data_IF_356424886610
#
_entry.id   IF_356424886610
#
_cell.length_a   1.000
_cell.length_b   1.000
_cell.length_c   1.000
_cell.angle_alpha   90.00
_cell.angle_beta   90.00
_cell.angle_gamma   90.00
#
_symmetry.space_group_name_H-M   'P 1'
#
loop_
_entity.id
_entity.type
_entity.pdbx_description
1 polymer ?
#
# COMPACT_ATOMS: atom_id res chain seq x y z
N UNK A 1 -6.53 -22.70 -6.06
CA UNK A 1 -6.55 -21.76 -5.32
C UNK A 1 -5.40 -21.01 -4.89
N UNK A 2 -4.00 -20.18 -4.49
CA UNK A 2 -3.21 -20.31 -3.60
C UNK A 2 -3.27 -18.70 -3.94
N UNK A 3 -3.16 -18.43 -2.48
CA UNK A 3 -2.67 -17.08 -1.92
C UNK A 3 -2.14 -16.76 -1.24
N UNK A 4 -0.86 -15.94 -1.88
CA UNK A 4 0.34 -15.47 -1.12
C UNK A 4 0.37 -14.27 -0.45
N UNK A 5 0.26 -14.28 0.84
CA UNK A 5 0.66 -13.18 1.11
C UNK A 5 2.14 -12.99 2.16
N UNK A 6 2.27 -12.04 2.15
CA UNK A 6 4.12 -12.18 3.05
C UNK A 6 4.88 -13.12 2.53
N UNK A 7 4.94 -13.95 1.41
CA UNK A 7 6.03 -15.01 1.23
C UNK A 7 5.52 -16.20 1.53
N UNK A 8 4.38 -16.31 2.25
CA UNK A 8 3.57 -18.04 2.36
C UNK A 8 2.73 -18.27 1.27
N UNK A 9 2.66 -19.25 0.91
CA UNK A 9 1.61 -19.85 0.04
C UNK A 9 0.63 -20.33 0.78
N UNK A 10 -0.41 -20.14 1.03
CA UNK A 10 -1.57 -20.68 1.53
C UNK A 10 -2.37 -21.69 0.24
N UNK A 11 -2.21 -23.37 0.27
CA UNK A 11 -2.74 -23.72 -0.48
C UNK A 11 -4.34 -24.06 0.32
N UNK A 12 -5.19 -22.88 -0.45
CA UNK A 12 -6.46 -22.62 0.17
C UNK A 12 -7.44 -24.22 -0.38
N UNK A 13 -6.94 -24.48 -1.70
CA UNK A 13 -7.64 -25.61 -2.47
C UNK A 13 -7.49 -26.57 -0.90
N UNK A 14 -6.28 -26.78 -1.34
CA UNK A 14 -5.94 -28.31 -0.25
C UNK A 14 -6.70 -28.35 0.88
N UNK A 15 -6.55 -26.61 1.75
CA UNK A 15 -7.52 -27.14 2.89
C UNK A 15 -8.48 -26.85 3.06
N UNK A 16 -9.93 -26.56 2.00
CA UNK A 16 -10.82 -26.69 1.50
C UNK A 16 -10.91 -28.28 1.35
N UNK A 17 -10.35 -28.53 0.96
CA UNK A 17 -10.66 -30.05 0.60
C UNK A 17 -10.07 -31.29 1.33
N UNK A 18 -10.02 -30.84 2.75
CA UNK A 18 -8.95 -31.91 3.62
C UNK A 18 -9.54 -31.74 5.20
N UNK A 19 -10.18 -30.50 4.96
CA UNK A 19 -10.73 -29.88 6.42
C UNK A 19 -12.19 -29.53 5.87
N UNK A 20 -13.36 -29.53 7.06
CA UNK A 20 -14.73 -29.00 7.01
C UNK A 20 -14.74 -27.61 6.76
N UNK A 21 -14.54 -27.02 5.81
CA UNK A 21 -14.11 -25.14 5.56
C UNK A 21 -15.33 -24.27 5.31
N UNK A 22 -15.60 -23.55 6.02
CA UNK A 22 -16.02 -22.20 5.54
C UNK A 22 -15.51 -21.16 4.68
N UNK A 23 -15.49 -21.30 3.59
CA UNK A 23 -14.53 -19.85 2.55
C UNK A 23 -15.73 -18.72 2.20
N UNK A 24 -15.10 -17.69 2.59
CA UNK A 24 -15.35 -16.50 2.49
C UNK A 24 -15.20 -16.17 1.16
N UNK A 25 -15.62 -15.07 0.66
CA UNK A 25 -15.14 -14.41 -0.40
C UNK A 25 -15.92 -13.45 -0.79
N UNK A 26 -15.17 -12.29 0.07
CA UNK A 26 -16.01 -11.00 -0.02
C UNK A 26 -15.68 -10.16 -1.28
N UNK A 27 -16.73 -9.36 -2.23
CA UNK A 27 -16.73 -8.82 -3.49
C UNK A 27 -16.02 -9.33 -4.60
N UNK A 28 -16.97 -10.20 -5.31
CA UNK A 28 -16.60 -10.89 -6.21
C UNK A 28 -17.16 -10.54 -7.52
N UNK A 29 -16.55 -9.38 -8.24
CA UNK A 29 -16.88 -9.24 -9.19
C UNK A 29 -16.54 -9.08 -10.95
N UNK A 30 -16.06 -10.64 -10.61
CA UNK A 30 -15.78 -11.25 -11.77
C UNK A 30 -16.91 -12.15 -12.13
N UNK A 31 -16.90 -11.72 -13.70
CA UNK A 31 -17.34 -12.67 -14.57
C UNK A 31 -16.65 -14.56 -13.81
N UNK A 32 -17.74 -15.20 -12.90
CA UNK A 32 -17.03 -16.51 -13.11
C UNK A 32 -17.56 -17.52 -13.88
N UNK A 33 -16.64 -18.49 -14.47
CA UNK A 33 -16.89 -19.65 -15.36
C UNK A 33 -17.32 -20.90 -14.87
N UNK A 34 -18.15 -21.42 -15.00
CA UNK A 34 -18.79 -22.77 -15.07
C UNK A 34 -17.94 -23.63 -13.87
N UNK A 35 -16.68 -23.65 -13.79
CA UNK A 35 -15.70 -24.34 -13.89
C UNK A 35 -14.95 -23.85 -12.34
N UNK A 36 -14.64 -22.52 -11.81
CA UNK A 36 -14.20 -21.87 -11.32
C UNK A 36 -13.67 -22.72 -9.63
N UNK A 37 -14.93 -23.13 -9.66
CA UNK A 37 -14.61 -23.99 -8.23
C UNK A 37 -14.25 -25.26 -8.65
N UNK A 38 -14.38 -25.84 -9.48
CA UNK A 38 -13.57 -27.35 -9.78
C UNK A 38 -12.63 -27.77 -8.65
N UNK A 39 -11.56 -27.21 -8.27
CA UNK A 39 -10.71 -27.71 -7.80
C UNK A 39 -11.56 -28.47 -6.18
N UNK A 40 -12.34 -27.46 -5.78
CA UNK A 40 -12.97 -27.45 -4.35
C UNK A 40 -13.98 -28.46 -4.35
N UNK A 41 -13.87 -29.38 -5.31
CA UNK A 41 -15.05 -30.28 -5.43
C UNK A 41 -14.88 -31.44 -4.29
N UNK A 42 -13.72 -32.18 -3.85
CA UNK A 42 -13.75 -33.13 -2.77
C UNK A 42 -14.16 -32.08 -1.04
N UNK A 43 -14.12 -30.90 -1.12
CA UNK A 43 -14.16 -29.98 -0.14
C UNK A 43 -15.64 -29.77 0.48
N UNK A 44 -16.40 -29.97 -0.98
CA UNK A 44 -17.75 -29.88 -0.96
C UNK A 44 -18.82 -30.95 -0.43
N UNK A 45 -17.91 -32.10 -0.95
CA UNK A 45 -18.03 -33.45 -0.49
C UNK A 45 -17.96 -34.02 0.97
N UNK A 46 -17.61 -33.33 1.49
CA UNK A 46 -17.19 -33.59 3.19
C UNK A 46 -17.50 -32.34 3.74
N UNK A 47 -18.65 -31.93 3.55
CA UNK A 47 -19.18 -30.19 3.95
C UNK A 47 -18.82 -29.23 3.97
N UNK A 48 -17.82 -29.22 3.43
CA UNK A 48 -17.02 -27.46 3.36
C UNK A 48 -18.05 -26.47 2.13
N UNK A 49 -18.30 -25.59 2.46
CA UNK A 49 -19.14 -24.73 1.93
C UNK A 49 -17.87 -23.11 1.68
N UNK A 50 -18.90 -22.09 0.18
CA UNK A 50 -18.18 -21.14 -0.03
C UNK A 50 -19.51 -20.09 -0.12
N UNK A 51 -19.15 -19.16 1.09
CA UNK A 51 -20.22 -18.09 0.84
C UNK A 51 -19.49 -16.44 0.11
N UNK A 52 -20.34 -16.40 -0.78
CA UNK A 52 -19.62 -15.39 -1.69
C UNK A 52 -20.61 -14.09 -1.69
N UNK A 53 -20.09 -12.68 -1.59
CA UNK A 53 -20.82 -11.70 -1.56
C UNK A 53 -20.44 -10.56 -2.71
N UNK A 54 -21.11 -10.46 -3.62
CA UNK A 54 -21.29 -9.83 -4.85
C UNK A 54 -22.58 -8.68 -4.87
N UNK A 55 -21.76 -7.68 -5.67
CA UNK A 55 -22.70 -6.37 -5.80
C UNK A 55 -23.02 -6.38 -7.67
N UNK A 56 -22.49 -7.93 -8.03
CA UNK A 56 -22.57 -8.10 -9.54
C UNK A 56 -23.59 -9.35 -9.95
N UNK A 57 -24.38 -9.70 -10.88
CA UNK A 57 -24.84 -10.64 -11.19
C UNK A 57 -24.14 -12.15 -11.48
N UNK A 58 -23.55 -13.06 -10.59
CA UNK A 58 -23.13 -14.52 -11.10
C UNK A 58 -24.19 -15.35 -11.62
N UNK A 59 -24.48 -15.61 -12.66
CA UNK A 59 -25.68 -16.41 -12.79
C UNK A 59 -25.33 -17.55 -13.09
N UNK A 60 -24.07 -18.03 -12.82
CA UNK A 60 -23.74 -19.88 -12.81
C UNK A 60 -24.38 -20.59 -10.94
N UNK A 61 -24.08 -19.39 -10.35
CA UNK A 61 -24.19 -20.31 -8.46
C UNK A 61 -26.18 -19.60 -8.38
N UNK A 62 -26.34 -20.32 -7.35
CA UNK A 62 -27.43 -20.30 -6.22
C UNK A 62 -26.93 -18.98 -5.72
N UNK A 63 -27.90 -17.99 -5.54
CA UNK A 63 -28.29 -16.67 -5.43
C UNK A 63 -28.92 -16.62 -3.75
N UNK A 64 -28.67 -15.75 -3.46
CA UNK A 64 -29.73 -15.10 -2.02
C UNK A 64 -29.11 -13.59 -1.94
N UNK A 65 -30.83 -12.85 -2.30
CA UNK A 65 -30.82 -11.55 -2.79
C UNK A 65 -30.91 -10.81 -1.21
N UNK A 66 -30.25 -10.53 -1.04
CA UNK A 66 -30.32 -9.32 0.33
C UNK A 66 -31.13 -8.38 -0.25
N UNK A 67 -33.06 -8.48 0.30
CA UNK A 67 -33.80 -7.54 0.16
C UNK A 67 -33.26 -6.44 1.05
N UNK A 68 -33.68 -5.37 0.20
CA UNK A 68 -34.05 -3.63 1.62
C UNK A 68 -34.98 -3.87 2.54
N UNK A 69 -33.63 -3.47 3.61
CA UNK A 69 -34.07 -2.89 5.10
C UNK A 69 -35.79 -2.73 4.98
N UNK A 70 -35.87 -3.49 5.77
CA UNK A 70 -37.54 -2.89 6.67
C UNK A 70 -37.70 -1.35 7.08
N UNK A 71 -38.67 -0.69 7.39
CA UNK A 71 -38.40 0.09 7.43
C UNK A 71 -37.91 0.90 8.86
N UNK A 72 -38.22 -0.19 9.75
CA UNK A 72 -37.86 -0.19 11.60
C UNK A 72 -36.36 -0.26 11.29
N UNK A 73 -35.89 -1.52 11.08
CA UNK A 73 -34.67 -1.16 11.22
C UNK A 73 -33.78 -0.23 10.75
N UNK A 74 -33.97 0.08 9.23
CA UNK A 74 -33.61 1.53 8.31
C UNK A 74 -33.89 2.94 9.21
N UNK A 75 -35.02 2.89 10.24
CA UNK A 75 -35.51 3.87 10.99
C UNK A 75 -34.47 4.03 12.01
N UNK A 76 -34.32 2.75 12.36
CA UNK A 76 -33.14 2.66 13.86
C UNK A 76 -31.59 2.88 13.60
N UNK A 77 -31.46 2.58 12.32
CA UNK A 77 -30.01 2.77 11.71
C UNK A 77 -29.70 4.86 11.54
N UNK A 78 -30.70 5.34 10.93
CA UNK A 78 -30.95 6.47 10.62
C UNK A 78 -30.71 7.46 12.08
N UNK A 79 -31.55 6.75 13.16
CA UNK A 79 -31.83 7.76 14.39
C UNK A 79 -30.67 7.42 15.25
N UNK A 80 -30.27 5.81 15.28
CA UNK A 80 -29.19 5.66 16.53
C UNK A 80 -28.30 6.44 17.22
N UNK A 81 -28.47 7.18 18.50
CA UNK A 81 -28.06 8.30 19.15
C UNK A 81 -27.76 9.40 18.73
N UNK A 82 -28.53 9.52 18.34
CA UNK A 82 -29.26 11.26 17.75
C UNK A 82 -30.24 11.56 18.93
N UNK A 83 -29.90 12.88 19.24
CA UNK A 83 -30.99 13.54 20.50
C UNK A 83 -32.38 13.36 19.56
N UNK A 84 -33.28 13.63 20.69
CA UNK A 84 -34.81 13.89 20.01
C UNK A 84 -35.02 14.71 19.49
N UNK A 85 -34.20 16.35 19.63
CA UNK A 85 -34.44 17.31 19.03
C UNK A 85 -33.85 17.28 17.58
N UNK A 86 -32.95 16.34 17.19
CA UNK A 86 -32.02 16.66 15.70
C UNK A 86 -33.02 16.04 15.07
N UNK A 87 -34.29 15.20 14.99
CA UNK A 87 -35.56 14.83 13.77
C UNK A 87 -36.51 14.89 14.25
N UNK A 88 -37.49 14.63 13.08
CA UNK A 88 -38.91 14.43 13.19
C UNK A 88 -39.40 13.73 12.29
N UNK A 89 -40.44 12.89 12.64
CA UNK A 89 -41.01 11.45 12.00
C UNK A 89 -41.53 11.81 10.28
N UNK A 90 -41.76 13.16 9.87
CA UNK A 90 -41.64 13.48 8.84
C UNK A 90 -40.54 13.51 8.04
N UNK A 91 -39.70 13.82 8.62
CA UNK A 91 -38.04 14.00 7.73
C UNK A 91 -37.42 12.66 7.76
N UNK A 92 -37.97 11.88 8.92
CA UNK A 92 -37.07 10.16 8.78
C UNK A 92 -37.92 9.74 7.92
N UNK A 93 -39.14 9.52 7.58
CA UNK A 93 -39.88 9.34 6.76
C UNK A 93 -39.37 9.53 5.13
N UNK A 94 -39.34 11.07 5.35
CA UNK A 94 -38.90 11.38 3.67
C UNK A 94 -37.21 10.77 3.32
N UNK A 95 -36.07 10.85 4.20
CA UNK A 95 -35.33 10.23 3.95
C UNK A 95 -35.27 8.82 3.84
N UNK A 96 -36.13 7.64 4.42
CA UNK A 96 -36.18 6.54 4.63
C UNK A 96 -36.81 5.88 3.07
N UNK A 97 -37.85 7.12 2.24
CA UNK A 97 -38.14 7.05 0.96
C UNK A 97 -37.19 7.01 0.11
N UNK A 98 -36.69 7.98 0.22
CA UNK A 98 -35.49 8.76 -0.62
C UNK A 98 -34.24 8.08 -0.80
N UNK A 99 -33.61 7.67 0.46
CA UNK A 99 -32.42 6.56 0.24
C UNK A 99 -32.61 4.95 0.29
N UNK A 100 -34.29 4.14 -0.60
CA UNK A 100 -34.84 3.12 -0.41
C UNK A 100 -34.24 2.34 0.65
N UNK A 101 -34.07 2.85 1.94
CA UNK A 101 -33.98 1.92 3.41
C UNK A 101 -32.35 1.60 3.09
N UNK A 102 -31.20 1.89 2.03
CA UNK A 102 -30.08 1.84 2.27
C UNK A 102 -29.14 1.56 3.51
N UNK A 103 -28.61 0.97 4.24
CA UNK A 103 -28.15 0.79 5.05
C UNK A 103 -26.67 2.38 5.28
N UNK A 104 -25.95 1.91 4.56
CA UNK A 104 -24.76 2.80 4.23
C UNK A 104 -24.97 4.16 4.48
N UNK A 105 -25.74 4.75 2.94
CA UNK A 105 -26.34 6.04 3.21
C UNK A 105 -27.25 6.55 4.18
N UNK A 106 -28.29 5.51 4.98
CA UNK A 106 -28.55 6.28 6.15
C UNK A 106 -27.65 6.23 7.53
N UNK A 107 -26.68 5.57 7.60
CA UNK A 107 -25.12 5.71 8.43
C UNK A 107 -24.68 7.04 8.07
N UNK A 108 -24.32 7.30 6.96
CA UNK A 108 -24.13 8.24 6.82
C UNK A 108 -24.24 9.51 6.91
N UNK A 109 -25.85 9.94 6.70
CA UNK A 109 -26.56 10.88 6.76
C UNK A 109 -26.70 11.00 8.37
N UNK A 110 -26.97 9.98 8.92
CA UNK A 110 -27.03 9.93 10.70
C UNK A 110 -25.18 10.63 11.13
N UNK A 111 -24.33 10.02 10.41
CA UNK A 111 -22.85 10.91 10.90
C UNK A 111 -22.54 11.78 10.88
N UNK A 112 -23.12 12.73 9.24
CA UNK A 112 -23.15 13.64 8.93
C UNK A 112 -23.78 15.00 10.27
N UNK A 113 -25.15 14.60 10.75
CA UNK A 113 -26.14 15.21 11.26
C UNK A 113 -25.04 15.64 12.97
N UNK A 114 -24.50 13.90 13.38
CA UNK A 114 -23.91 14.23 14.72
C UNK A 114 -22.31 14.79 14.26
N UNK A 115 -22.19 14.74 13.56
CA UNK A 115 -20.61 15.30 13.56
C UNK A 115 -20.79 16.63 13.23
N UNK A 116 -21.62 17.42 12.11
CA UNK A 116 -22.02 19.02 12.31
C UNK A 116 -22.72 19.33 13.19
N UNK A 117 -23.41 18.34 14.03
CA UNK A 117 -24.94 19.17 15.03
C UNK A 117 -25.57 19.93 14.57
N UNK A 118 -26.24 19.64 13.43
CA UNK A 118 -27.78 19.97 12.49
C UNK A 118 -28.65 18.85 13.15
N UNK A 119 -29.86 19.53 12.38
CA UNK A 119 -31.14 18.59 12.02
C UNK A 119 -31.20 18.09 11.11
N UNK A 120 -32.05 16.58 10.98
CA UNK A 120 -32.12 15.71 9.92
C UNK A 120 -33.07 17.01 8.48
N UNK A 121 -34.15 17.85 8.87
CA UNK A 121 -34.96 18.63 8.30
C UNK A 121 -33.93 19.67 7.68
N UNK A 122 -32.69 19.93 8.09
CA UNK A 122 -31.50 20.81 7.44
C UNK A 122 -30.66 20.48 6.37
N UNK A 123 -30.46 18.88 6.07
CA UNK A 123 -30.00 17.60 5.78
C UNK A 123 -31.04 17.66 4.28
N UNK A 124 -32.39 18.05 4.74
CA UNK A 124 -33.41 17.60 3.47
C UNK A 124 -33.46 18.80 2.77
N UNK A 125 -33.21 20.32 3.64
CA UNK A 125 -33.61 21.40 2.49
C UNK A 125 -32.38 21.78 1.73
N UNK A 126 -31.04 20.85 2.17
CA UNK A 126 -29.94 21.44 1.30
C UNK A 126 -30.12 19.92 -0.03
N UNK A 127 -30.41 18.68 0.25
CA UNK A 127 -30.61 18.04 -1.04
C UNK A 127 -31.95 18.52 -1.87
N UNK A 128 -33.00 18.70 -1.49
CA UNK A 128 -34.58 19.32 -2.24
C UNK A 128 -33.97 20.38 -3.57
N UNK A 129 -33.46 21.07 -3.54
CA UNK A 129 -33.49 22.23 -4.39
C UNK A 129 -31.85 21.35 -5.59
N UNK A 130 -31.27 20.60 -5.43
CA UNK A 130 -30.08 19.73 -6.28
C UNK A 130 -31.21 19.14 -7.05
N UNK A 131 -32.49 18.07 -6.24
CA UNK A 131 -33.21 17.57 -7.05
C UNK A 131 -33.73 18.17 -8.30
N UNK A 132 -34.17 19.42 -8.16
CA UNK A 132 -34.46 20.17 -9.12
C UNK A 132 -33.87 21.11 -10.77
N UNK A 133 -32.57 20.79 -10.41
CA UNK A 133 -31.67 20.31 -11.60
C UNK A 133 -30.96 19.67 -12.51
N UNK A 134 -31.78 18.13 -11.98
CA UNK A 134 -31.11 16.74 -13.10
C UNK A 134 -31.61 16.73 -14.01
N UNK A 135 -30.53 17.27 -15.02
CA UNK A 135 -30.44 16.96 -16.36
C UNK A 135 -30.74 15.34 -16.82
N UNK A 136 -31.70 14.60 -17.16
CA UNK A 136 -31.62 13.03 -18.05
C UNK A 136 -29.97 12.63 -18.35
N UNK A 137 -29.28 13.29 -18.09
CA UNK A 137 -28.09 12.64 -18.44
C UNK A 137 -26.79 12.51 -17.46
N UNK A 138 -27.50 13.45 -16.02
CA UNK A 138 -26.20 13.56 -15.08
C UNK A 138 -27.16 12.38 -13.74
N UNK A 139 -28.00 11.85 -13.95
CA UNK A 139 -29.10 11.18 -12.48
C UNK A 139 -27.97 11.20 -11.17
N UNK A 140 -27.93 11.71 -10.28
CA UNK A 140 -26.99 11.91 -9.10
C UNK A 140 -27.81 11.18 -8.08
N UNK A 141 -26.81 10.92 -7.58
CA UNK A 141 -27.59 9.38 -6.33
C UNK A 141 -27.59 10.53 -5.24
N UNK A 142 -28.65 10.22 -4.23
CA UNK A 142 -28.77 10.68 -3.13
C UNK A 142 -27.38 11.07 -2.48
N UNK A 143 -26.92 9.84 -2.32
CA UNK A 143 -25.57 9.75 -1.53
C UNK A 143 -24.19 10.88 -2.17
N UNK A 144 -24.58 10.93 -3.46
CA UNK A 144 -23.54 12.09 -4.20
C UNK A 144 -23.82 13.13 -4.37
N UNK A 145 -25.47 13.53 -3.52
CA UNK A 145 -25.82 15.14 -3.10
C UNK A 145 -25.39 15.57 -2.06
N UNK A 146 -26.20 14.47 -0.78
CA UNK A 146 -25.37 14.44 0.50
C UNK A 146 -23.78 15.11 0.48
N UNK A 147 -22.93 14.13 -0.38
CA UNK A 147 -21.47 14.39 -0.43
C UNK A 147 -21.44 15.74 -0.98
N UNK A 148 -22.23 16.45 -1.55
CA UNK A 148 -21.65 17.93 -2.50
C UNK A 148 -22.25 18.54 -1.64
N UNK A 149 -23.76 18.79 -0.96
CA UNK A 149 -24.53 19.39 -0.56
C UNK A 149 -24.10 19.76 0.97
N UNK A 150 -23.07 18.94 1.98
CA UNK A 150 -22.52 19.04 2.88
C UNK A 150 -20.71 18.69 2.71
N UNK A 151 -20.19 19.08 1.87
CA UNK A 151 -19.03 19.11 1.37
C UNK A 151 -18.08 19.66 2.39
N UNK A 152 -18.46 20.78 2.93
CA UNK A 152 -17.75 22.41 3.64
C UNK A 152 -17.00 21.59 4.80
N UNK A 153 -16.07 21.65 4.05
CA UNK A 153 -14.46 21.37 5.60
C UNK A 153 -14.34 20.04 5.11
N UNK A 154 -14.61 19.43 3.85
CA UNK A 154 -14.46 17.81 3.39
C UNK A 154 -13.69 17.98 2.21
N UNK A 155 -13.87 19.16 1.11
CA UNK A 155 -13.50 19.45 0.03
C UNK A 155 -12.13 18.91 -0.37
N UNK A 156 -11.41 19.22 -0.18
CA UNK A 156 -9.89 19.45 0.09
C UNK A 156 -9.09 17.68 0.24
N UNK A 157 -10.21 17.08 0.84
CA UNK A 157 -9.58 15.72 1.46
C UNK A 157 -10.56 14.78 0.42
N UNK A 158 -11.87 15.17 -0.19
CA UNK A 158 -12.44 14.03 -1.19
C UNK A 158 -11.71 14.17 -2.54
N UNK A 159 -11.15 15.22 -2.50
CA UNK A 159 -10.28 15.60 -3.66
C UNK A 159 -8.76 15.00 -3.81
N UNK A 160 -8.43 14.41 -2.43
CA UNK A 160 -6.93 13.92 -2.83
C UNK A 160 -7.22 12.49 -2.57
N UNK A 161 -8.93 11.68 -2.34
CA UNK A 161 -9.22 10.43 -2.40
C UNK A 161 -9.43 10.24 -3.89
N UNK A 162 -9.86 11.20 -4.50
CA UNK A 162 -10.64 11.17 -5.59
C UNK A 162 -8.71 11.19 -6.95
N UNK A 163 -8.08 11.80 -6.45
CA UNK A 163 -6.72 11.89 -7.03
C UNK A 163 -5.99 10.28 -6.45
N UNK A 164 -6.32 10.25 -5.84
CA UNK A 164 -5.29 8.87 -5.10
C UNK A 164 -5.83 7.51 -5.94
N UNK A 165 -7.15 8.32 -6.31
CA UNK A 165 -8.01 6.67 -7.19
C UNK A 165 -7.86 5.20 -6.66
N UNK A 166 -7.75 5.05 -5.13
CA UNK A 166 -7.33 3.88 -4.63
C UNK A 166 -9.03 3.96 -3.39
N UNK A 167 -9.45 2.61 -2.94
CA UNK A 167 -10.27 2.24 -1.97
C UNK A 167 -9.74 1.65 -0.30
N UNK A 168 -8.45 1.39 -0.29
CA UNK A 168 -7.85 0.78 0.66
C UNK A 168 -6.77 2.11 0.90
N UNK A 169 -6.82 2.57 1.81
CA UNK A 169 -5.36 3.75 2.46
C UNK A 169 -4.59 2.90 3.51
N UNK A 170 -3.45 3.35 3.70
CA UNK A 170 -2.48 3.33 4.83
C UNK A 170 -2.72 4.36 5.76
N UNK A 171 -2.81 4.23 6.74
CA UNK A 171 -3.16 5.42 8.00
C UNK A 171 -2.15 6.89 7.88
N UNK A 172 -0.70 5.94 7.89
CA UNK A 172 -0.01 7.11 8.11
C UNK A 172 0.38 8.05 6.89
N UNK A 173 0.52 7.26 5.54
CA UNK A 173 0.13 7.48 4.63
C UNK A 173 -1.15 8.92 4.14
N UNK A 174 -2.32 8.35 4.81
CA UNK A 174 -3.42 9.42 4.52
C UNK A 174 -3.03 10.33 5.68
N UNK A 175 -2.69 10.04 6.61
CA UNK A 175 -2.68 11.21 7.65
C UNK A 175 -1.39 12.38 7.04
N UNK A 176 -0.34 12.06 6.57
CA UNK A 176 0.43 13.20 6.01
C UNK A 176 -0.13 13.92 4.66
N UNK A 177 -1.02 13.33 3.95
CA UNK A 177 -1.34 14.00 3.19
C UNK A 177 -2.61 14.85 3.76
N UNK A 178 -3.93 14.44 4.23
CA UNK A 178 -4.93 15.12 4.66
C UNK A 178 -5.11 15.83 6.05
N UNK A 179 -3.64 15.38 6.77
CA UNK A 179 -3.51 15.15 8.50
C UNK A 179 -4.59 14.37 9.13
N UNK A 180 -4.21 14.37 10.52
CA UNK A 180 -4.71 13.43 11.85
C UNK A 180 -6.21 14.24 11.55
N UNK A 181 -6.51 15.60 11.41
CA UNK A 181 -7.98 15.78 12.05
C UNK A 181 -9.19 15.91 10.40
N UNK A 182 -8.40 15.65 9.15
CA UNK A 182 -9.12 15.07 8.05
C UNK A 182 -9.31 13.73 8.10
N UNK A 183 -8.44 12.80 8.26
CA UNK A 183 -9.41 11.19 8.43
C UNK A 183 -10.07 11.09 9.38
N UNK A 184 -9.68 12.06 10.50
CA UNK A 184 -11.18 12.14 11.36
C UNK A 184 -12.44 12.31 10.96
N UNK A 185 -12.41 13.58 10.78
CA UNK A 185 -13.56 14.23 9.89
C UNK A 185 -14.03 12.79 8.56
N UNK A 186 -13.44 12.35 8.35
CA UNK A 186 -13.54 11.26 7.32
C UNK A 186 -14.08 9.99 8.08
N UNK A 187 -13.65 9.41 8.60
CA UNK A 187 -14.20 8.45 10.07
C UNK A 187 -15.66 8.77 10.41
N UNK A 188 -15.53 9.97 10.94
CA UNK A 188 -16.53 10.65 11.60
C UNK A 188 -18.21 10.92 11.05
N UNK A 189 -17.99 11.02 9.40
CA UNK A 189 -19.22 10.77 9.08
C UNK A 189 -19.13 9.15 7.55
N UNK A 190 -18.82 8.64 8.56
CA UNK A 190 -18.47 7.03 7.58
C UNK A 190 -18.00 7.37 6.26
N UNK A 191 -17.45 7.77 5.71
CA UNK A 191 -16.77 7.76 4.86
C UNK A 191 -15.21 6.96 4.71
N UNK A 192 -14.85 6.62 5.75
CA UNK A 192 -14.11 5.90 5.90
C UNK A 192 -13.92 4.26 7.15
N UNK A 193 -13.59 3.43 7.20
CA UNK A 193 -13.54 2.37 8.05
C UNK A 193 -11.96 2.17 8.25
N UNK A 194 -11.81 2.30 9.20
CA UNK A 194 -10.71 1.36 9.85
C UNK A 194 -10.93 -0.05 10.48
N UNK A 195 -9.94 -0.63 9.03
CA UNK A 195 -9.60 -2.03 9.47
C UNK A 195 -8.61 -2.54 10.06
N UNK A 196 -8.23 -3.61 10.32
CA UNK A 196 -7.32 -4.00 11.31
C UNK A 196 -5.88 -4.29 10.60
N UNK A 197 -4.67 -3.88 10.98
CA UNK A 197 -3.54 -3.55 10.72
C UNK A 197 -3.49 -2.30 10.07
N UNK A 198 -4.22 -0.92 10.94
CA UNK A 198 -3.89 0.31 10.79
C UNK A 198 -4.33 0.79 9.16
N UNK A 199 -4.78 0.43 8.67
CA UNK A 199 -5.83 -0.03 7.17
C UNK A 199 -6.69 0.91 7.44
N UNK A 200 -7.55 2.08 6.43
CA UNK A 200 -8.37 2.66 5.98
C UNK A 200 -9.07 2.26 4.78
N UNK A 201 -10.55 2.20 4.81
CA UNK A 201 -11.39 1.13 3.51
C UNK A 201 -12.88 2.15 3.18
N UNK A 202 -12.63 2.66 2.17
CA UNK A 202 -13.87 3.05 1.45
C UNK A 202 -14.84 2.06 0.92
N UNK A 203 -15.46 2.32 1.49
CA UNK A 203 -16.71 1.43 0.51
C UNK A 203 -17.09 1.85 -0.85
N UNK A 204 -17.80 0.99 -1.74
CA UNK A 204 -17.73 1.02 -3.70
C UNK A 204 -18.32 2.23 -3.97
N UNK A 205 -19.65 2.42 -3.30
CA UNK A 205 -20.40 3.49 -3.88
C UNK A 205 -19.78 4.98 -3.19
N UNK A 206 -19.35 5.34 -2.54
CA UNK A 206 -18.14 6.58 -1.85
C UNK A 206 -17.64 6.50 -2.84
N UNK A 207 -16.57 5.33 -3.16
CA UNK A 207 -15.74 5.60 -3.92
C UNK A 207 -16.24 6.27 -5.78
N UNK A 208 -17.36 5.17 -6.08
CA UNK A 208 -18.28 6.04 -7.36
C UNK A 208 -18.43 7.55 -7.09
N UNK A 209 -18.93 8.10 -5.91
CA UNK A 209 -19.35 9.28 -5.87
C UNK A 209 -17.82 10.00 -5.92
N UNK A 210 -17.49 9.67 -5.37
CA UNK A 210 -16.14 10.74 -4.79
C UNK A 210 -15.16 10.37 -6.63
N UNK A 211 -15.70 9.69 -7.65
CA UNK A 211 -14.70 9.83 -8.64
C UNK A 211 -15.58 10.96 -9.69
N UNK A 212 -16.75 11.03 -9.54
CA UNK A 212 -17.61 12.03 -10.12
C UNK A 212 -17.34 12.94 -9.83
N UNK A 213 -16.60 13.72 -9.01
CA UNK A 213 -16.61 14.91 -8.23
C UNK A 213 -15.42 15.76 -9.77
N UNK A 214 -15.40 16.71 -9.49
CA UNK A 214 -14.19 17.58 -10.75
C UNK A 214 -13.21 17.51 -9.80
N UNK A 215 -12.09 17.35 -10.43
CA UNK A 215 -10.11 17.39 -9.43
C UNK A 215 -9.50 18.42 -10.47
N UNK A 216 -9.06 19.12 -10.40
CA UNK A 216 -7.93 19.55 -11.68
C UNK A 216 -7.10 19.80 -10.59
N UNK A 217 -6.97 19.89 -8.73
CA UNK A 217 -5.92 19.55 -8.35
C UNK A 217 -4.88 18.40 -7.85
N UNK A 218 -3.63 18.63 -8.16
CA UNK A 218 -2.50 17.92 -7.54
C UNK A 218 -1.79 17.58 -6.31
N UNK A 219 -1.48 16.54 -5.90
CA UNK A 219 -1.17 16.00 -4.96
C UNK A 219 0.38 15.19 -4.72
N UNK A 220 1.04 15.22 -5.86
CA UNK A 220 2.08 15.04 -5.91
C UNK A 220 3.40 15.08 -5.09
N UNK A 221 3.50 16.63 -4.78
CA UNK A 221 4.26 17.06 -3.89
C UNK A 221 4.32 16.53 -2.62
N UNK A 222 2.72 16.42 -2.09
CA UNK A 222 2.97 15.49 -0.77
C UNK A 222 2.78 14.04 -0.41
N UNK A 223 2.75 13.76 -1.63
CA UNK A 223 2.67 12.07 -2.01
C UNK A 223 4.47 11.79 -1.65
N UNK A 224 5.32 12.77 -2.85
CA UNK A 224 6.94 12.92 -2.61
C UNK A 224 7.49 12.85 -1.62
N UNK A 225 6.93 14.17 -0.92
CA UNK A 225 7.53 14.40 0.64
C UNK A 225 7.63 12.96 1.12
N UNK A 226 6.16 12.10 1.98
CA UNK A 226 5.72 11.46 2.41
C UNK A 226 7.03 10.23 2.38
N UNK A 227 6.81 9.96 0.96
CA UNK A 227 8.01 8.64 0.40
C UNK A 227 9.79 9.24 0.51
N UNK A 228 10.15 10.20 0.85
CA UNK A 228 11.10 11.12 0.63
C UNK A 228 11.94 10.92 2.00
N UNK A 229 10.70 10.87 3.23
CA UNK A 229 11.07 11.05 4.32
C UNK A 229 11.42 9.92 4.90
N UNK A 230 10.90 9.19 4.39
CA UNK A 230 10.83 7.61 4.97
C UNK A 230 11.68 6.23 3.70
N UNK A 231 12.26 7.37 3.04
CA UNK A 231 13.15 6.36 2.24
C UNK A 231 14.17 5.64 2.61
N UNK A 232 14.80 5.83 3.85
CA UNK A 232 16.16 5.11 4.51
C UNK A 232 15.49 4.14 5.18
N UNK A 233 14.27 4.35 5.57
CA UNK A 233 13.41 3.22 6.83
C UNK A 233 13.11 2.19 5.65
N UNK A 234 12.14 2.53 4.90
CA UNK A 234 11.23 1.46 4.51
C UNK A 234 10.74 0.66 4.99
N UNK A 235 9.65 1.40 6.07
CA UNK A 235 9.29 0.61 7.00
C UNK A 235 7.91 -0.25 6.11
N UNK A 236 7.13 -0.88 7.32
CA UNK A 236 6.05 -1.08 6.66
C UNK A 236 4.86 -0.55 6.26
N UNK A 237 4.59 1.27 6.96
CA UNK A 237 3.66 2.30 6.11
C UNK A 237 3.98 2.51 4.95
N UNK A 238 5.93 2.55 4.58
CA UNK A 238 6.22 2.66 3.35
C UNK A 238 5.93 1.92 2.55
N UNK A 239 6.24 0.57 2.56
CA UNK A 239 6.02 -0.62 1.76
C UNK A 239 4.96 -0.30 1.37
N UNK A 240 3.94 -0.43 2.07
CA UNK A 240 2.03 -0.34 1.84
C UNK A 240 1.96 0.67 1.07
N UNK A 241 2.20 1.92 1.51
CA UNK A 241 1.52 2.94 0.86
C UNK A 241 2.15 2.89 -0.97
N UNK A 242 3.46 2.67 -0.86
CA UNK A 242 3.93 2.18 -2.00
C UNK A 242 3.53 1.84 -3.02
N UNK A 243 2.72 0.23 -2.69
CA UNK A 243 2.35 -0.99 -3.23
C UNK A 243 0.66 -0.74 -3.28
N UNK A 244 0.20 0.21 -2.48
CA UNK A 244 -1.33 0.61 -2.60
C UNK A 244 -1.45 1.57 -4.04
N UNK A 245 -0.38 2.72 -4.10
CA UNK A 245 -0.35 3.55 -4.74
C UNK A 245 0.12 2.93 -6.22
N UNK A 246 0.31 1.79 -6.33
CA UNK A 246 1.29 0.94 -7.34
C UNK A 246 0.69 1.81 -8.89
N UNK A 247 -0.60 1.71 -8.83
CA UNK A 247 -1.25 1.92 -10.41
C UNK A 247 -0.99 3.55 -10.86
N UNK A 248 -1.41 4.50 -9.52
CA UNK A 248 -0.63 6.01 -9.37
C UNK A 248 1.01 6.49 -10.30
N UNK A 249 1.23 5.56 -9.42
CA UNK A 249 3.15 5.49 -9.80
C UNK A 249 3.61 5.31 -10.78
N UNK A 250 2.79 4.47 -11.22
CA UNK A 250 3.12 3.52 -13.19
C UNK A 250 2.13 4.59 -13.89
N UNK A 251 0.89 5.33 -13.66
CA UNK A 251 0.68 6.15 -14.11
C UNK A 251 1.20 7.80 -14.42
N UNK A 252 1.83 8.26 -13.29
CA UNK A 252 2.64 9.34 -13.07
C UNK A 252 3.86 9.27 -14.01
N UNK A 253 4.73 7.98 -14.15
CA UNK A 253 5.72 7.72 -14.26
C UNK A 253 5.89 8.12 -16.04
N UNK A 254 4.32 7.14 -16.71
CA UNK A 254 4.50 6.75 -17.86
C UNK A 254 4.20 8.72 -18.39
N UNK A 255 3.53 9.12 -17.53
CA UNK A 255 3.51 10.59 -18.25
C UNK A 255 4.02 12.22 -17.68
N UNK A 256 5.61 11.47 -17.20
CA UNK A 256 6.29 12.13 -16.98
C UNK A 256 7.98 12.27 -17.98
N UNK A 257 8.78 13.13 -17.66
CA UNK A 257 9.98 13.20 -18.33
C UNK A 257 10.76 11.97 -17.17
N UNK A 258 11.48 11.40 -17.94
CA UNK A 258 12.72 10.13 -17.76
C UNK A 258 13.59 10.65 -16.99
N UNK A 259 13.69 11.01 -15.78
CA UNK A 259 14.63 11.62 -14.88
C UNK A 259 15.16 10.62 -14.05
N UNK A 260 15.99 10.92 -12.86
CA UNK A 260 16.60 10.29 -11.60
C UNK A 260 16.18 11.17 -10.72
N UNK A 261 14.61 11.07 -10.30
CA UNK A 261 14.50 11.40 -8.96
C UNK A 261 13.25 10.42 -8.24
N UNK A 262 12.48 11.16 -7.12
CA UNK A 262 11.70 10.31 -5.93
C UNK A 262 10.96 9.37 -6.69
N UNK A 263 10.22 9.88 -8.37
CA UNK A 263 8.76 8.85 -8.57
C UNK A 263 9.66 8.10 -9.32
N UNK A 264 10.40 8.65 -10.15
CA UNK A 264 11.19 7.01 -10.58
C UNK A 264 11.63 6.25 -9.67
N UNK A 265 12.42 6.57 -8.50
CA UNK A 265 12.86 5.85 -7.56
C UNK A 265 11.49 4.66 -6.56
N UNK A 266 10.63 5.00 -6.51
CA UNK A 266 9.19 4.59 -6.12
C UNK A 266 8.66 3.66 -7.40
N UNK A 267 9.07 3.72 -8.55
CA UNK A 267 8.36 3.11 -9.45
C UNK A 267 9.65 1.90 -9.47
N UNK A 268 11.11 2.69 -9.07
CA UNK A 268 11.87 0.92 -9.27
C UNK A 268 11.68 -0.06 -8.41
N UNK A 269 11.30 0.72 -7.32
CA UNK A 269 10.99 -0.16 -6.39
C UNK A 269 9.91 -0.93 -5.92
N UNK A 270 8.68 -0.71 -6.53
CA UNK A 270 7.78 -1.88 -6.93
C UNK A 270 7.76 -3.27 -7.56
N UNK A 271 7.51 -3.94 -6.58
CA UNK A 271 6.96 -5.34 -7.46
C UNK A 271 5.71 -5.57 -8.14
N UNK A 272 5.96 -4.81 -9.52
CA UNK A 272 4.91 -5.00 -10.62
C UNK A 272 5.61 -5.83 -11.73
N UNK A 273 4.85 -6.95 -12.13
CA UNK A 273 4.91 -7.40 -13.35
C UNK A 273 5.06 -6.20 -14.85
N UNK A 274 5.77 -6.29 -16.10
CA UNK A 274 5.69 -5.60 -17.16
C UNK A 274 6.33 -4.17 -17.08
N UNK A 275 7.08 -4.07 -16.11
CA UNK A 275 7.78 -2.66 -15.93
C UNK A 275 8.41 -2.07 -17.54
N UNK A 276 8.08 -0.43 -17.80
CA UNK A 276 8.89 -0.20 -19.14
C UNK A 276 10.05 -0.38 -19.28
N UNK A 277 10.54 -1.45 -19.93
CA UNK A 277 12.47 -1.04 -19.85
C UNK A 277 12.97 -0.09 -20.53
N UNK A 278 12.25 0.44 -21.51
CA UNK A 278 13.07 1.69 -21.76
C UNK A 278 13.27 3.02 -20.78
N UNK A 279 12.42 3.56 -19.83
CA UNK A 279 12.46 3.99 -18.75
C UNK A 279 13.23 3.61 -18.02
N UNK A 280 13.71 2.02 -17.67
CA UNK A 280 14.86 1.88 -16.56
C UNK A 280 16.10 1.71 -17.08
N UNK A 281 16.32 1.45 -18.57
CA UNK A 281 17.27 1.55 -19.33
C UNK A 281 17.94 3.11 -19.34
N UNK A 282 17.11 4.14 -20.02
CA UNK A 282 17.06 5.48 -20.12
C UNK A 282 18.21 6.00 -18.86
N UNK A 283 17.13 5.37 -17.62
CA UNK A 283 17.84 5.85 -16.09
C UNK A 283 18.83 4.93 -15.63
N UNK A 284 19.63 3.86 -16.37
CA UNK A 284 20.55 3.11 -16.02
C UNK A 284 21.52 3.61 -16.27
N UNK A 285 21.53 4.03 -18.14
CA UNK A 285 22.47 4.71 -18.53
C UNK A 285 23.12 5.89 -17.93
N UNK A 286 22.44 6.59 -17.42
CA UNK A 286 23.23 8.59 -16.73
C UNK A 286 24.10 8.07 -15.39
N UNK A 287 24.92 9.10 -15.87
CA UNK A 287 26.17 8.82 -14.92
C UNK A 287 25.72 9.60 -13.57
N UNK A 288 26.78 8.75 -12.50
CA UNK A 288 25.99 9.49 -11.27
C UNK A 288 27.28 11.27 -10.72
N UNK A 289 28.03 11.14 -11.74
CA UNK A 289 29.13 12.08 -11.91
C UNK A 289 28.31 13.62 -12.04
N UNK A 290 26.85 13.35 -12.79
CA UNK A 290 25.91 14.62 -13.18
C UNK A 290 25.22 14.95 -12.31
N UNK A 291 24.82 14.13 -11.07
CA UNK A 291 24.06 13.86 -9.66
C UNK A 291 24.48 14.28 -8.11
N UNK A 292 25.75 14.69 -8.64
CA UNK A 292 26.81 14.40 -7.03
C UNK A 292 26.05 14.92 -6.12
N UNK A 293 25.00 16.12 -5.95
CA UNK A 293 24.52 16.84 -5.60
C UNK A 293 22.99 16.60 -5.04
N UNK A 294 22.82 15.28 -5.60
CA UNK A 294 21.24 14.87 -5.05
C UNK A 294 21.55 12.99 -4.91
N UNK A 295 21.46 12.96 -3.83
CA UNK A 295 21.67 11.67 -3.41
C UNK A 295 20.25 10.76 -3.71
N UNK A 296 19.33 11.05 -3.81
CA UNK A 296 17.90 10.24 -4.13
C UNK A 296 18.69 9.88 -6.17
N UNK A 297 18.71 10.76 -6.90
CA UNK A 297 19.35 10.85 -8.22
C UNK A 297 20.14 9.52 -8.30
N UNK A 298 21.21 9.74 -7.11
CA UNK A 298 22.12 8.76 -7.26
C UNK A 298 22.06 7.18 -7.27
N UNK A 299 21.21 7.05 -6.18
CA UNK A 299 19.93 6.03 -5.48
C UNK A 299 19.32 5.32 -6.74
N UNK A 300 18.19 6.21 -7.77
CA UNK A 300 17.83 6.24 -8.55
C UNK A 300 18.46 5.21 -10.14
N UNK A 301 19.70 5.91 -10.06
CA UNK A 301 20.58 5.45 -11.11
C UNK A 301 20.72 3.83 -10.50
N UNK A 302 21.39 4.45 -10.14
CA UNK A 302 22.23 2.26 -9.14
C UNK A 302 20.95 1.80 -8.92
N UNK A 303 20.03 1.58 -8.58
CA UNK A 303 18.54 1.11 -8.84
C UNK A 303 18.30 0.39 -9.90
N UNK A 304 18.26 1.49 -11.11
CA UNK A 304 18.04 1.25 -12.54
C UNK A 304 18.67 0.19 -13.03
N UNK A 305 20.20 0.57 -12.67
CA UNK A 305 21.01 -0.30 -13.26
C UNK A 305 20.86 -1.98 -12.35
N UNK A 306 20.43 -2.03 -11.49
CA UNK A 306 20.03 -3.25 -10.80
C UNK A 306 18.82 -3.53 -10.79
N UNK A 307 17.71 -3.23 -11.45
CA UNK A 307 16.64 -3.35 -12.02
C UNK A 307 16.59 -4.08 -13.00
N UNK A 308 17.57 -3.04 -13.99
CA UNK A 308 18.02 -3.89 -15.52
C UNK A 308 18.44 -5.68 -15.37
N UNK A 309 18.79 -6.01 -14.73
CA UNK A 309 19.51 -7.03 -14.94
C UNK A 309 18.51 -8.09 -15.03
N UNK A 310 17.12 -7.54 -14.72
CA UNK A 310 15.98 -8.83 -14.05
C UNK A 310 15.06 -8.55 -15.60
N UNK A 311 15.42 -8.12 -16.47
CA UNK A 311 14.87 -8.05 -18.06
C UNK A 311 16.41 -9.04 -18.98
N UNK A 312 15.44 -10.52 -18.88
CA UNK A 312 16.23 -11.56 -19.76
C UNK A 312 16.78 -11.26 -21.13
N UNK A 313 15.91 -10.70 -21.81
CA UNK A 313 16.24 -10.24 -23.03
C UNK A 313 17.95 -9.22 -22.83
N UNK A 314 18.36 -9.03 -21.83
CA UNK A 314 19.35 -8.33 -21.75
C UNK A 314 20.94 -8.54 -21.02
N UNK A 315 20.34 -9.83 -20.51
CA UNK A 315 21.81 -10.65 -20.01
C UNK A 315 22.84 -10.76 -20.38
N UNK A 316 23.29 -9.72 -21.68
CA UNK A 316 24.99 -9.52 -22.39
C UNK A 316 25.94 -8.34 -21.67
N UNK A 317 24.92 -7.42 -21.14
CA UNK A 317 25.55 -6.38 -20.48
C UNK A 317 25.38 -6.29 -19.22
N UNK A 318 25.25 -7.62 -18.45
CA UNK A 318 25.01 -7.45 -16.80
C UNK A 318 26.44 -6.75 -16.69
N UNK A 319 27.61 -7.66 -16.44
CA UNK A 319 28.68 -7.23 -15.39
C UNK A 319 29.31 -5.74 -15.86
N UNK A 320 28.81 -4.66 -16.84
CA UNK A 320 29.06 -3.55 -17.55
C UNK A 320 28.60 -2.70 -16.84
N UNK A 321 27.11 -3.19 -16.20
CA UNK A 321 26.47 -1.71 -15.27
C UNK A 321 27.04 -1.69 -13.44
N UNK A 322 27.63 -3.42 -13.22
CA UNK A 322 27.96 -3.53 -12.03
C UNK A 322 29.79 -2.63 -12.14
N UNK A 323 30.08 -2.62 -13.60
CA UNK A 323 31.76 -2.54 -13.11
C UNK A 323 31.38 -0.86 -13.23
N UNK A 324 30.73 -0.34 -14.40
CA UNK A 324 30.60 0.75 -14.46
C UNK A 324 29.92 1.65 -12.89
N UNK A 325 29.27 0.99 -12.03
CA UNK A 325 28.81 1.43 -10.93
C UNK A 325 29.50 1.61 -9.94
N UNK A 326 31.02 0.17 -9.81
CA UNK A 326 31.81 0.53 -9.22
C UNK A 326 32.55 1.94 -9.89
N UNK A 327 33.57 1.79 -10.65
CA UNK A 327 34.21 2.78 -11.32
C UNK A 327 33.92 4.50 -11.56
N UNK A 328 32.24 4.51 -11.63
CA UNK A 328 31.66 5.74 -11.01
C UNK A 328 31.72 6.11 -9.87
N UNK A 329 31.11 4.92 -8.42
CA UNK A 329 31.51 5.05 -7.03
C UNK A 329 32.72 6.14 -6.52
N UNK A 330 33.91 5.00 -7.34
CA UNK A 330 35.02 5.59 -7.17
C UNK A 330 35.86 6.99 -7.49
N UNK A 331 35.29 7.08 -8.83
CA UNK A 331 35.43 8.37 -9.50
C UNK A 331 34.80 9.81 -8.68
N UNK A 332 33.66 9.48 -8.19
CA UNK A 332 32.94 10.87 -7.52
C UNK A 332 32.98 10.87 -5.94
N UNK A 333 33.52 9.57 -5.48
CA UNK A 333 34.32 9.41 -3.76
C UNK A 333 35.55 10.40 -3.68
N UNK A 334 36.71 10.47 -4.89
CA UNK A 334 37.44 11.04 -4.59
C UNK A 334 37.41 12.37 -5.20
N UNK A 335 36.69 12.75 -6.24
CA UNK A 335 36.60 14.24 -6.33
C UNK A 335 35.39 15.19 -5.83
N UNK A 336 34.76 14.48 -4.76
CA UNK A 336 33.61 15.68 -4.02
C UNK A 336 33.57 15.32 -2.84
N UNK A 337 33.28 15.72 -1.71
CA UNK A 337 33.47 15.52 -0.25
C UNK A 337 32.13 15.23 0.25
N UNK A 338 31.44 13.84 0.27
CA UNK A 338 30.06 13.86 0.83
C UNK A 338 30.32 13.55 2.11
N UNK A 339 28.95 13.71 2.79
CA UNK A 339 28.23 13.54 3.84
C UNK A 339 28.21 11.95 4.15
N UNK A 340 28.27 11.57 6.16
CA UNK A 340 28.50 10.43 6.51
C UNK A 340 27.85 9.57 5.76
N UNK A 341 26.08 10.18 5.59
CA UNK A 341 25.26 9.16 5.47
C UNK A 341 25.24 8.91 4.14
N UNK A 342 25.67 9.85 3.04
CA UNK A 342 26.08 9.45 1.48
C UNK A 342 27.24 8.43 1.20
N UNK A 343 28.55 9.08 1.94
CA UNK A 343 29.39 7.92 2.10
C UNK A 343 29.00 6.10 2.13
N UNK A 344 27.94 5.88 3.24
CA UNK A 344 27.13 5.01 3.63
C UNK A 344 26.84 3.91 2.68
N UNK A 345 25.80 5.46 2.08
CA UNK A 345 25.06 4.62 0.76
C UNK A 345 25.98 4.02 -0.51
N UNK A 346 26.98 4.99 -0.94
CA UNK A 346 27.95 4.75 -2.07
C UNK A 346 28.87 3.35 -1.84
N UNK A 347 29.35 3.23 -0.37
CA UNK A 347 29.45 1.49 0.12
C UNK A 347 29.11 0.92 0.08
N UNK A 348 27.71 0.88 0.25
CA UNK A 348 26.93 -0.48 0.51
C UNK A 348 26.70 -0.90 -1.21
N UNK A 349 26.27 0.35 -1.84
CA UNK A 349 25.56 -0.22 -3.19
C UNK A 349 27.30 -0.98 -4.31
N UNK A 350 28.03 0.52 -3.54
CA UNK A 350 29.54 -0.62 -3.97
C UNK A 350 29.75 -2.14 -4.01
N UNK A 351 29.31 -2.32 -2.67
CA UNK A 351 29.22 -3.92 -1.83
C UNK A 351 28.60 -4.45 -2.75
N UNK A 352 27.43 -4.23 -3.05
CA UNK A 352 26.65 -4.91 -3.94
C UNK A 352 27.03 -5.05 -4.99
N UNK A 353 27.27 -4.05 -5.93
CA UNK A 353 27.71 -4.92 -7.23
C UNK A 353 29.33 -5.17 -7.52
N UNK A 354 29.84 -5.13 -6.56
CA UNK A 354 31.47 -6.02 -6.04
C UNK A 354 30.84 -7.54 -6.28
N UNK A 355 29.70 -7.82 -5.23
CA UNK A 355 28.93 -9.13 -4.96
C UNK A 355 28.63 -9.80 -6.01
N UNK A 356 27.92 -9.17 -6.94
CA UNK A 356 27.17 -9.06 -8.40
C UNK A 356 28.26 -9.84 -8.95
N UNK A 357 29.49 -9.29 -9.19
CA UNK A 357 30.39 -9.72 -9.85
C UNK A 357 31.49 -11.00 -9.19
N UNK A 358 31.28 -11.14 -8.59
CA UNK A 358 31.77 -12.45 -7.80
C UNK A 358 33.14 -12.19 -7.18
N UNK A 359 33.31 -10.98 -6.55
CA UNK A 359 34.51 -10.10 -5.82
C UNK A 359 34.07 -10.41 -4.20
N UNK A 360 33.87 -11.47 -3.58
CA UNK A 360 33.84 -11.14 -2.17
C UNK A 360 34.40 -10.56 -1.45
N UNK A 361 35.85 -10.72 -1.61
CA UNK A 361 36.79 -9.92 -0.54
C UNK A 361 36.68 -8.09 -1.17
N UNK A 362 36.43 -7.74 -1.78
CA UNK A 362 36.29 -6.30 -2.13
C UNK A 362 34.79 -5.94 -1.76
N UNK A 363 33.46 -6.51 -2.09
CA UNK A 363 32.13 -6.22 -1.55
C UNK A 363 32.24 -6.15 0.06
N UNK A 364 33.18 -7.41 0.94
CA UNK A 364 32.80 -7.20 2.30
C UNK A 364 34.00 -5.95 2.31
N UNK A 365 34.84 -5.64 1.89
CA UNK A 365 35.36 -4.59 2.18
C UNK A 365 34.65 -3.12 2.36
N UNK A 366 33.76 -2.81 1.45
CA UNK A 366 32.92 -1.88 0.81
C UNK A 366 31.98 -1.96 2.43
N UNK A 367 31.51 -3.32 2.57
CA UNK A 367 30.04 -3.12 3.19
C UNK A 367 30.82 -2.97 4.87
N UNK A 368 32.04 -3.20 4.88
CA UNK A 368 32.74 -3.24 6.24
C UNK A 368 32.51 -1.38 6.20
N UNK A 369 33.44 -0.61 5.32
CA UNK A 369 33.15 0.70 5.61
C UNK A 369 32.13 1.44 5.64
N UNK A 370 31.21 0.69 5.01
CA UNK A 370 29.81 1.37 5.17
C UNK A 370 28.97 0.91 6.75
N UNK A 371 29.20 0.01 7.23
CA UNK A 371 29.21 -0.63 8.61
C UNK A 371 29.80 0.33 9.27
N UNK A 372 31.14 0.67 9.19
CA UNK A 372 31.70 1.59 10.19
C UNK A 372 31.23 3.37 10.10
N UNK A 373 30.61 3.52 8.88
CA UNK A 373 29.58 5.06 9.23
C UNK A 373 28.08 5.22 9.61
N UNK A 374 27.39 3.79 9.62
CA UNK A 374 26.62 3.51 10.44
C UNK A 374 26.60 1.99 11.12
N UNK A 375 26.62 2.27 12.37
CA UNK A 375 27.12 0.26 12.66
C UNK A 375 25.53 0.03 12.75
N UNK A 376 24.70 0.88 12.95
CA UNK A 376 23.07 0.44 12.89
C UNK A 376 22.26 -0.20 11.38
N UNK A 377 23.24 -0.02 10.86
CA UNK A 377 22.61 0.27 9.25
C UNK A 377 22.37 -1.89 9.02
N UNK A 378 20.93 -2.11 9.35
CA UNK A 378 20.60 -3.39 9.19
C UNK A 378 20.77 -3.87 7.66
N UNK A 379 20.53 -3.60 6.41
CA UNK A 379 20.83 -3.84 5.29
C UNK A 379 21.90 -4.07 4.89
N UNK A 380 23.11 -3.25 5.33
CA UNK A 380 24.24 -3.24 5.26
C UNK A 380 25.21 -4.90 6.22
N UNK A 381 24.45 -4.71 7.31
CA UNK A 381 24.73 -5.93 8.26
C UNK A 381 24.45 -7.33 7.49
N UNK A 382 22.88 -7.35 7.07
CA UNK A 382 22.22 -8.54 6.34
C UNK A 382 23.27 -8.54 5.06
N UNK A 383 23.84 -7.88 4.48
CA UNK A 383 24.87 -8.01 3.78
C UNK A 383 25.95 -8.88 4.18
N UNK A 384 26.65 -8.18 4.65
CA UNK A 384 28.11 -8.89 5.38
C UNK A 384 27.44 -10.10 5.48
N UNK A 385 26.28 -10.56 6.78
CA UNK A 385 26.52 -11.55 7.15
C UNK A 385 26.51 -12.71 5.75
N UNK A 386 25.57 -12.39 4.90
CA UNK A 386 25.83 -13.54 3.20
C UNK A 386 27.31 -13.75 2.98
N UNK A 387 28.36 -12.84 3.24
CA UNK A 387 29.47 -12.86 2.72
C UNK A 387 30.73 -13.83 3.88
N UNK A 388 30.31 -13.54 4.82
CA UNK A 388 31.15 -14.62 6.20
C UNK A 388 30.72 -15.47 6.42
N UNK A 389 31.76 -16.35 7.60
CA UNK A 389 31.58 -17.31 7.61
C UNK A 389 30.77 -17.54 8.74
N UNK A 390 30.11 -18.87 9.05
CA UNK A 390 29.12 -18.79 10.25
C UNK A 390 28.86 -18.61 11.32
N UNK A 391 30.18 -18.35 11.91
CA UNK A 391 30.68 -17.58 13.57
C UNK A 391 30.43 -16.71 13.49
N UNK A 392 30.83 -15.68 12.39
CA UNK A 392 30.72 -14.59 12.04
C UNK A 392 29.46 -13.92 12.07
N UNK A 393 29.03 -14.64 11.05
CA UNK A 393 27.37 -14.52 10.67
C UNK A 393 26.38 -13.97 11.91
N UNK A 394 26.33 -15.10 13.19
CA UNK A 394 25.65 -14.49 14.28
C UNK A 394 25.25 -13.34 15.04
N UNK A 395 26.54 -12.70 14.90
CA UNK A 395 25.92 -11.64 15.53
C UNK A 395 25.53 -10.19 14.53
N UNK A 396 25.76 -10.39 13.41
CA UNK A 396 24.83 -9.61 12.71
C UNK A 396 23.37 -9.97 12.57
N UNK A 397 22.90 -11.65 12.53
CA UNK A 397 21.93 -11.74 12.52
C UNK A 397 21.34 -11.27 13.88
N UNK A 398 21.73 -11.50 15.47
CA UNK A 398 21.44 -11.15 16.26
C UNK A 398 21.44 -10.07 16.83
N UNK A 399 21.72 -9.15 15.98
CA UNK A 399 21.71 -7.48 15.90
C UNK A 399 20.56 -6.88 15.01
N UNK A 400 20.12 -7.85 14.19
CA UNK A 400 19.50 -7.29 13.31
C UNK A 400 17.83 -7.87 14.31
N UNK A 401 17.75 -9.05 14.88
CA UNK A 401 16.58 -9.54 15.22
C UNK A 401 16.23 -8.46 16.71
N UNK A 402 17.74 -8.25 17.43
CA UNK A 402 17.41 -7.37 18.35
C UNK A 402 16.98 -5.73 18.09
N UNK A 403 17.11 -5.13 17.31
CA UNK A 403 16.96 -4.35 16.50
C UNK A 403 14.98 -4.28 16.20
N UNK A 404 14.81 -5.20 15.61
CA UNK A 404 13.26 -5.39 15.13
C UNK A 404 12.39 -6.01 16.37
N UNK A 405 12.77 -6.44 17.73
CA UNK A 405 12.20 -6.92 18.78
C UNK A 405 12.03 -5.47 19.60
N UNK A 406 12.89 -4.48 19.30
CA UNK A 406 13.16 -3.37 20.38
C UNK A 406 12.23 -1.97 19.83
N UNK A 407 12.20 -2.19 17.97
CA UNK A 407 11.49 -1.23 17.64
C UNK A 407 11.15 -1.81 16.28
N UNK A 408 9.38 -2.59 16.18
CA UNK A 408 9.32 -3.31 14.92
C UNK A 408 8.94 -2.80 13.80
N UNK A 409 8.27 -1.25 13.67
CA UNK A 409 8.16 0.11 13.04
C UNK A 409 9.04 0.77 12.55
N UNK A 410 10.50 0.05 13.25
CA UNK A 410 11.41 1.28 12.53
C UNK A 410 12.90 0.30 11.94
N UNK A 411 12.14 -1.30 11.78
CA UNK A 411 13.14 -1.80 10.78
C UNK A 411 12.50 -2.61 9.50
N UNK A 412 12.60 -1.85 8.36
CA UNK A 412 12.54 -2.66 7.09
C UNK A 412 12.06 -4.06 6.68
N UNK A 413 10.92 -4.33 6.14
CA UNK A 413 10.39 -6.12 6.50
C UNK A 413 10.93 -6.92 5.70
N UNK A 414 11.57 -6.49 4.51
CA UNK A 414 12.16 -7.00 3.60
C UNK A 414 14.03 -7.33 4.37
N UNK A 415 14.55 -6.78 4.98
CA UNK A 415 15.48 -7.04 5.79
C UNK A 415 14.82 -8.09 6.71
N UNK A 416 14.14 -7.89 7.61
CA UNK A 416 13.73 -9.22 8.73
C UNK A 416 13.29 -10.62 7.84
N UNK A 417 12.65 -10.48 6.97
CA UNK A 417 12.12 -11.87 6.36
C UNK A 417 13.53 -12.43 5.08
N UNK A 418 14.50 -11.68 4.94
CA UNK A 418 15.35 -12.06 4.42
C UNK A 418 16.66 -12.74 5.43
N UNK A 419 16.51 -12.05 6.86
CA UNK A 419 17.35 -12.62 7.90
C UNK A 419 17.18 -13.61 8.08
N UNK A 420 15.64 -14.21 8.47
CA UNK A 420 14.35 -15.35 8.90
C UNK A 420 15.39 -16.77 8.09
N UNK A 421 15.44 -15.86 6.55
CA UNK A 421 15.77 -16.58 5.31
C UNK A 421 17.30 -17.18 5.73
N UNK A 422 18.33 -16.12 5.87
CA UNK A 422 19.79 -16.18 6.41
C UNK A 422 20.32 -16.93 7.43
N UNK A 423 19.10 -16.93 8.89
CA UNK A 423 19.67 -17.73 9.86
C UNK A 423 19.18 -18.92 9.53
N UNK A 424 18.13 -19.31 8.99
CA UNK A 424 17.66 -20.70 8.72
C UNK A 424 18.61 -21.07 8.10
N UNK A 425 19.57 -20.80 7.74
CA UNK A 425 21.34 -21.74 6.71
C UNK A 425 21.77 -21.79 7.87
N UNK A 426 21.69 -21.48 9.30
CA UNK A 426 22.38 -21.99 10.36
C UNK A 426 21.93 -22.84 11.28
N UNK A 427 23.13 -23.91 11.86
CA UNK A 427 22.69 -25.55 12.41
C UNK A 427 21.83 -25.15 13.41
N UNK A 428 22.07 -24.22 14.47
CA UNK A 428 21.77 -23.65 15.40
C UNK A 428 21.13 -22.34 15.38
N UNK A 429 19.99 -22.19 15.13
CA UNK A 429 18.96 -20.55 14.84
C UNK A 429 19.10 -20.19 16.13
N UNK A 430 18.93 -20.61 17.12
CA UNK A 430 18.89 -19.91 18.48
C UNK A 430 19.85 -19.55 19.07
N UNK A 431 20.95 -19.55 18.48
CA UNK A 431 22.19 -18.64 18.68
C UNK A 431 22.11 -17.36 18.44
N UNK A 432 20.92 -17.16 17.12
CA UNK A 432 20.59 -15.73 16.31
C UNK A 432 19.94 -14.99 17.69
N UNK A 433 19.04 -15.68 18.12
CA UNK A 433 18.10 -15.00 18.74
C UNK A 433 18.62 -14.07 20.17
N UNK A 434 17.86 -12.65 20.05
CA UNK A 434 18.20 -12.04 21.81
C UNK A 434 18.24 -13.00 22.94
N UNK A 435 18.73 -12.73 24.03
CA UNK A 435 17.86 -13.53 25.09
C UNK A 435 16.64 -13.53 25.15
N UNK A 436 16.05 -14.68 26.19
CA UNK A 436 14.85 -14.53 26.35
C UNK A 436 14.00 -14.98 25.34
N UNK A 437 14.37 -15.14 23.95
CA UNK A 437 13.40 -15.26 22.86
C UNK A 437 13.78 -16.82 21.83
N UNK A 438 12.69 -17.33 21.45
CA UNK A 438 12.69 -18.28 20.27
C UNK A 438 12.09 -18.52 19.22
N UNK A 439 12.28 -19.14 17.94
CA UNK A 439 11.41 -19.31 17.04
C UNK A 439 10.46 -20.31 17.76
N UNK A 440 9.10 -20.14 17.35
CA UNK A 440 8.08 -21.02 17.92
C UNK A 440 7.93 -21.88 16.44
#
# INVERSE_FOLDING_TARGET
MQINRFGTTSNIAGRFNTTRTLLVIDGLDIGIASDFFSELEAGFVIGSKVLISSAGTIDALPKYHLDRLENECAKSILINGLPDESYDDSSVEYILKESGNHPLLLAIIRDTIKSENVKLIDIINDITPLVQYEDDVSKETLLKRVLLSKSTGLEDYLKVLKWLNVKIFDIDFLRHIIGIGGVKKLKQRSLLKEEDNELLVMHDMIALCVQGLDNTEDFEAKMFTYFAERVDCANYHFQRSLHLNAKKIVYLVSNSERKPDILHYLYLLLDVGGKDIDIIATIAQMRLADYVDNVIAMEVIIEAREKYRYFESLKEELNKYDQSTIDEIEEIMISNDFDIVTMHKLFHHQGKAYKRLKQDEEALGSFIKALELDINALHTRLQISRLVDKDDKVPHIKHIFSSYIGAPSEVALTVILATIEEAGKLKNVEDCMPEGYSFI
#
